data_IF_082026150733
#
_entry.id   IF_082026150733
#
_cell.length_a   1.000
_cell.length_b   1.000
_cell.length_c   1.000
_cell.angle_alpha   90.00
_cell.angle_beta   90.00
_cell.angle_gamma   90.00
#
_symmetry.space_group_name_H-M   'P 1'
#
loop_
_entity.id
_entity.type
_entity.pdbx_description
1 polymer ?
#
# COMPACT_ATOMS: atom_id res chain seq x y z
N UNK A 1 -10.90 10.47 2.18
CA UNK A 1 -10.52 10.02 0.63
C UNK A 1 -10.38 11.35 -0.12
N UNK A 2 -9.47 11.46 -0.81
CA UNK A 2 -9.28 12.10 -1.83
C UNK A 2 -10.50 11.60 -3.05
N UNK A 3 -11.37 12.98 -3.83
CA UNK A 3 -12.13 12.77 -4.70
C UNK A 3 -11.36 13.68 -5.88
N UNK A 4 -11.65 13.48 -7.20
CA UNK A 4 -11.79 15.01 -7.94
C UNK A 4 -12.90 15.83 -7.46
N UNK A 5 -13.03 17.26 -7.89
CA UNK A 5 -13.55 18.16 -7.52
C UNK A 5 -13.43 19.04 -8.97
N UNK A 6 -15.12 19.09 -9.48
CA UNK A 6 -14.83 19.84 -10.96
C UNK A 6 -15.19 20.67 -10.54
N UNK A 7 -14.74 22.07 -11.02
CA UNK A 7 -15.02 23.67 -10.88
C UNK A 7 -15.92 23.65 -12.38
N UNK A 8 -17.32 23.81 -12.38
CA UNK A 8 -18.47 23.79 -13.24
C UNK A 8 -18.15 25.12 -13.74
N UNK A 9 -17.57 26.51 -13.42
CA UNK A 9 -17.50 27.93 -13.74
C UNK A 9 -16.54 27.51 -14.90
N UNK A 10 -15.11 27.01 -14.93
CA UNK A 10 -13.94 26.04 -15.79
C UNK A 10 -13.99 25.21 -16.14
N UNK A 11 -14.69 24.25 -16.16
CA UNK A 11 -15.65 22.94 -16.89
C UNK A 11 -15.76 23.30 -18.32
N UNK A 12 -15.01 22.89 -19.29
CA UNK A 12 -15.25 23.34 -20.40
C UNK A 12 -16.00 21.91 -21.48
N UNK A 13 -15.91 21.01 -20.57
CA UNK A 13 -16.87 19.43 -21.16
C UNK A 13 -15.77 19.00 -21.80
N UNK A 14 -14.31 18.96 -22.01
CA UNK A 14 -13.77 18.20 -22.71
C UNK A 14 -13.46 16.66 -22.46
N UNK A 15 -14.03 16.56 -21.12
CA UNK A 15 -14.01 14.85 -21.12
C UNK A 15 -12.41 14.18 -20.50
N UNK A 16 -11.47 15.48 -20.87
CA UNK A 16 -10.33 14.94 -19.68
C UNK A 16 -10.03 13.95 -18.55
N UNK A 17 -11.27 14.23 -17.89
CA UNK A 17 -10.83 14.14 -16.39
C UNK A 17 -11.41 12.57 -16.65
N UNK A 18 -12.48 12.29 -17.56
CA UNK A 18 -12.95 11.22 -17.43
C UNK A 18 -12.01 9.98 -18.21
N UNK A 19 -11.68 10.87 -19.34
CA UNK A 19 -10.13 9.75 -19.66
C UNK A 19 -9.16 9.44 -19.05
N UNK A 20 -8.41 9.87 -18.29
CA UNK A 20 -7.52 9.90 -17.08
C UNK A 20 -7.86 9.00 -15.84
N UNK A 21 -9.87 8.73 -15.58
CA UNK A 21 -9.92 8.16 -14.00
C UNK A 21 -9.61 6.47 -14.46
N UNK A 22 -8.86 5.98 -13.51
CA UNK A 22 -8.82 4.31 -13.80
C UNK A 22 -9.80 3.91 -13.27
N UNK A 23 -11.37 4.78 -12.82
CA UNK A 23 -12.54 3.91 -12.90
C UNK A 23 -12.97 3.30 -14.18
N UNK A 24 -12.65 4.36 -15.12
CA UNK A 24 -13.36 4.03 -16.29
C UNK A 24 -12.72 2.66 -17.16
N UNK A 25 -13.56 2.85 -18.32
CA UNK A 25 -12.50 1.25 -19.22
C UNK A 25 -11.06 1.52 -19.19
N UNK A 26 -10.41 0.43 -19.06
CA UNK A 26 -9.35 0.08 -19.16
C UNK A 26 -8.61 -0.13 -20.77
N UNK A 27 -7.72 0.95 -21.06
CA UNK A 27 -8.00 1.13 -22.77
C UNK A 27 -6.55 0.10 -22.89
N UNK A 28 -5.39 0.35 -21.76
CA UNK A 28 -4.48 -0.01 -22.36
C UNK A 28 -4.02 -1.88 -22.13
N UNK A 29 -2.86 -2.09 -22.99
CA UNK A 29 -2.15 -3.35 -23.19
C UNK A 29 -1.91 -3.49 -21.40
N UNK A 30 -2.93 -4.88 -21.03
CA UNK A 30 -2.08 -5.34 -19.59
C UNK A 30 -1.77 -6.40 -20.16
N UNK A 31 -0.61 -6.53 -19.29
CA UNK A 31 0.50 -7.88 -19.45
C UNK A 31 -0.26 -9.24 -18.36
N UNK A 32 0.48 -10.59 -18.72
CA UNK A 32 0.10 -10.70 -17.59
C UNK A 32 1.61 -11.40 -16.99
N UNK A 33 1.91 -11.92 -15.85
CA UNK A 33 3.24 -12.68 -15.48
C UNK A 33 3.64 -13.22 -16.19
N UNK A 34 5.03 -13.20 -16.65
CA UNK A 34 6.18 -13.36 -17.32
C UNK A 34 6.83 -15.22 -16.25
N UNK A 35 7.33 -13.87 -15.57
CA UNK A 35 8.29 -14.58 -14.62
C UNK A 35 8.14 -14.31 -12.94
N UNK A 36 7.86 -15.29 -12.15
CA UNK A 36 7.61 -14.97 -10.52
C UNK A 36 9.10 -15.38 -9.86
N UNK A 37 9.33 -14.21 -9.00
CA UNK A 37 10.49 -14.38 -7.89
C UNK A 37 10.15 -14.44 -6.71
N UNK A 38 10.67 -14.80 -5.76
CA UNK A 38 10.38 -14.58 -4.51
C UNK A 38 12.07 -14.25 -3.54
N UNK A 39 11.82 -13.45 -3.05
CA UNK A 39 13.72 -13.21 -2.63
C UNK A 39 13.48 -12.52 -0.94
N UNK A 40 14.48 -12.17 -0.59
CA UNK A 40 14.97 -11.40 0.68
C UNK A 40 15.94 -10.56 0.45
N UNK A 41 15.91 -9.38 1.00
CA UNK A 41 17.01 -8.43 1.81
C UNK A 41 17.56 -8.76 2.17
N UNK A 42 19.48 -8.44 2.92
CA UNK A 42 19.76 -8.35 3.96
C UNK A 42 19.32 -7.23 4.61
N UNK A 43 18.62 -6.34 4.43
CA UNK A 43 18.16 -5.34 5.34
C UNK A 43 16.76 -5.23 5.21
N UNK A 44 15.96 -6.21 4.97
CA UNK A 44 14.81 -6.15 4.86
C UNK A 44 14.26 -5.76 6.15
N UNK A 45 14.98 -5.69 7.62
CA UNK A 45 14.47 -5.01 8.52
C UNK A 45 14.20 -3.60 8.44
N UNK A 46 14.46 -2.63 7.54
CA UNK A 46 14.52 -1.50 7.34
C UNK A 46 13.22 -1.48 6.05
N UNK A 47 12.59 -2.34 6.14
CA UNK A 47 11.08 -2.67 5.02
C UNK A 47 9.67 -3.59 5.90
N UNK A 48 8.82 -3.23 5.21
CA UNK A 48 7.63 -4.33 5.74
C UNK A 48 7.70 -5.40 5.11
N UNK A 49 8.27 -5.88 4.38
CA UNK A 49 8.15 -7.40 4.23
C UNK A 49 9.68 -7.92 4.04
N UNK A 50 10.08 -8.31 2.81
CA UNK A 50 11.37 -8.93 2.18
C UNK A 50 12.39 -7.76 1.83
N UNK A 51 11.92 -7.05 1.47
CA UNK A 51 12.95 -5.25 0.96
C UNK A 51 13.07 -5.31 -0.58
N UNK A 52 12.52 -5.99 -1.02
CA UNK A 52 12.29 -6.03 -3.07
C UNK A 52 12.71 -4.76 -3.55
N UNK A 53 10.99 -4.27 -2.88
CA UNK A 53 11.02 -2.66 -3.54
C UNK A 53 11.83 -1.94 -3.03
N UNK A 54 12.05 -1.72 -1.82
CA UNK A 54 13.06 -0.53 -1.56
C UNK A 54 14.78 -0.42 -1.79
N UNK A 55 14.91 -2.15 -1.93
CA UNK A 55 15.98 -2.37 -2.47
C UNK A 55 16.22 -1.62 -4.09
N UNK A 56 15.31 -2.45 -4.72
CA UNK A 56 15.05 -1.57 -5.85
C UNK A 56 14.84 -0.49 -6.48
N UNK A 57 14.26 0.13 -5.42
CA UNK A 57 14.40 2.13 -5.76
C UNK A 57 15.58 2.58 -5.41
N UNK A 58 16.33 1.84 -4.45
CA UNK A 58 17.43 2.67 -3.64
C UNK A 58 18.68 2.17 -5.55
N UNK A 59 18.33 0.75 -5.93
CA UNK A 59 19.89 0.48 -6.56
C UNK A 59 19.13 1.60 -7.90
N UNK A 60 17.93 1.97 -8.82
CA UNK A 60 17.39 2.30 -9.53
C UNK A 60 17.91 4.01 -9.63
N UNK A 61 17.50 4.77 -8.14
CA UNK A 61 17.89 5.70 -8.06
C UNK A 61 20.13 5.88 -8.30
N UNK A 62 20.95 5.12 -7.66
CA UNK A 62 22.16 4.91 -7.86
C UNK A 62 22.52 4.89 -9.30
N UNK A 63 21.59 3.88 -10.08
CA UNK A 63 22.12 4.04 -11.64
C UNK A 63 21.12 5.21 -12.33
N UNK A 64 20.95 6.84 -11.74
CA UNK A 64 20.06 7.67 -12.66
C UNK A 64 19.16 7.63 -12.49
N UNK A 65 18.49 6.51 -12.46
CA UNK A 65 16.78 6.77 -12.49
C UNK A 65 16.17 7.72 -11.26
N UNK A 66 15.15 8.86 -11.83
CA UNK A 66 14.16 9.51 -10.78
C UNK A 66 13.18 9.05 -10.57
N UNK A 67 13.44 8.58 -8.92
CA UNK A 67 12.42 7.40 -8.37
C UNK A 67 11.25 8.12 -7.58
N UNK A 68 10.32 7.97 -8.15
CA UNK A 68 8.71 8.36 -7.58
C UNK A 68 8.01 7.49 -6.54
N UNK A 69 8.03 7.42 -5.23
CA UNK A 69 7.69 6.67 -4.02
C UNK A 69 6.71 7.20 -3.32
N UNK A 70 6.31 6.93 -2.19
CA UNK A 70 5.25 7.32 -0.98
C UNK A 70 5.95 7.23 0.15
N UNK A 71 5.87 8.30 0.95
CA UNK A 71 6.64 8.88 2.13
C UNK A 71 5.73 9.77 2.91
N UNK A 72 5.89 9.81 4.22
CA UNK A 72 5.10 10.70 5.10
C UNK A 72 5.88 12.32 4.86
N UNK A 73 4.84 13.38 4.44
CA UNK A 73 5.83 14.53 4.66
C UNK A 73 6.02 15.20 6.45
N UNK A 74 5.70 16.51 6.83
CA UNK A 74 6.39 16.87 8.01
C UNK A 74 5.27 16.76 9.09
N UNK A 75 3.58 16.79 8.81
CA UNK A 75 2.09 16.50 9.09
C UNK A 75 1.85 15.00 8.82
N UNK A 76 2.68 14.35 8.67
CA UNK A 76 2.38 12.70 8.42
C UNK A 76 1.32 12.88 7.75
N UNK A 77 1.36 13.72 6.10
CA UNK A 77 0.01 13.70 5.50
C UNK A 77 0.88 12.59 4.26
N UNK A 78 0.41 11.03 3.60
CA UNK A 78 1.14 10.00 2.67
C UNK A 78 0.99 11.01 1.59
N UNK A 79 1.96 11.15 0.98
CA UNK A 79 2.14 11.81 -0.39
C UNK A 79 2.86 11.04 -1.35
N UNK A 80 2.88 11.14 -2.88
CA UNK A 80 4.10 11.24 -3.41
C UNK A 80 5.06 11.64 -4.01
N UNK A 81 6.16 11.06 -3.89
CA UNK A 81 7.15 12.06 -4.14
C UNK A 81 8.17 11.58 -5.07
N UNK A 82 9.61 12.33 -4.99
CA UNK A 82 10.41 12.02 -6.07
C UNK A 82 11.84 11.95 -5.02
N UNK A 83 12.80 11.11 -5.63
CA UNK A 83 14.48 10.84 -5.09
C UNK A 83 14.96 10.75 -6.64
N UNK A 84 16.52 10.85 -6.29
CA UNK A 84 17.56 10.75 -7.06
C UNK A 84 18.84 10.30 -6.38
N UNK A 85 18.62 10.27 -5.11
CA UNK A 85 19.75 9.44 -4.07
C UNK A 85 19.27 8.36 -3.60
N UNK A 86 19.94 7.36 -2.70
CA UNK A 86 19.76 6.46 -1.64
C UNK A 86 19.33 6.80 -0.73
N UNK A 87 19.63 7.38 0.03
CA UNK A 87 18.96 8.50 1.11
C UNK A 87 17.44 8.75 0.94
N UNK A 88 17.68 9.65 -0.30
CA UNK A 88 15.99 10.24 -0.55
C UNK A 88 15.21 8.96 -0.85
N UNK A 89 15.54 8.06 -1.31
CA UNK A 89 14.86 6.70 -1.62
C UNK A 89 13.71 5.76 -0.18
N UNK A 90 15.53 6.03 0.93
CA UNK A 90 15.14 5.53 2.20
C UNK A 90 13.49 5.59 3.11
N UNK A 91 12.74 7.07 2.88
CA UNK A 91 11.67 7.64 3.46
C UNK A 91 10.03 6.67 2.61
N UNK A 92 10.53 6.44 1.22
CA UNK A 92 9.77 5.25 0.70
C UNK A 92 9.62 3.69 1.26
N UNK A 93 10.22 3.89 2.03
CA UNK A 93 10.24 2.10 2.54
C UNK A 93 9.31 2.04 3.16
N UNK A 94 9.21 0.78 4.18
CA UNK A 94 7.68 0.47 4.83
C UNK A 94 6.50 0.59 4.39
N UNK A 95 5.51 -0.04 4.51
CA UNK A 95 3.76 0.41 4.06
C UNK A 95 3.41 1.33 5.07
N UNK A 96 2.60 2.56 4.12
CA UNK A 96 1.89 3.52 4.88
C UNK A 96 -0.31 3.20 4.12
N UNK A 97 -0.35 2.70 5.28
CA UNK A 97 -1.81 2.01 5.00
C UNK A 97 -2.68 3.46 4.71
N UNK A 98 -2.30 4.46 4.54
CA UNK A 98 -3.04 5.54 4.01
C UNK A 98 -3.29 5.57 2.37
N UNK A 99 -4.69 6.55 1.97
CA UNK A 99 -4.55 6.70 0.91
C UNK A 99 -3.43 8.30 0.21
N UNK A 100 -2.55 8.12 -1.04
CA UNK A 100 -1.51 8.88 -0.74
C UNK A 100 -1.75 9.49 -1.55
N UNK A 101 -1.67 11.00 -1.39
CA UNK A 101 -1.47 12.38 -2.36
C UNK A 101 -0.85 12.07 -3.45
N UNK A 102 -1.41 12.27 -4.44
CA UNK A 102 -0.10 12.60 -5.85
C UNK A 102 0.30 13.99 -6.50
N UNK A 103 -0.94 14.74 -5.95
CA UNK A 103 -0.77 16.02 -6.19
C UNK A 103 -0.07 15.92 -7.53
N UNK A 104 1.25 16.66 -7.82
CA UNK A 104 1.77 16.96 -9.21
C UNK A 104 2.63 15.97 -9.77
N UNK A 105 2.60 14.79 -8.92
CA UNK A 105 3.40 13.66 -9.19
C UNK A 105 3.59 13.04 -11.16
N UNK A 106 2.59 13.53 -11.82
CA UNK A 106 1.91 12.86 -12.82
C UNK A 106 2.76 13.91 -13.82
N UNK A 107 2.39 15.14 -14.17
CA UNK A 107 2.94 16.25 -14.14
C UNK A 107 4.41 15.97 -13.83
N UNK A 108 5.03 16.09 -13.10
CA UNK A 108 6.82 16.09 -12.73
C UNK A 108 7.14 15.08 -13.49
N UNK A 109 6.12 13.77 -13.42
CA UNK A 109 7.10 12.73 -14.62
C UNK A 109 6.67 13.16 -16.05
N UNK A 110 5.86 13.47 -16.09
CA UNK A 110 5.61 13.53 -17.57
C UNK A 110 6.85 14.70 -18.07
N UNK A 111 6.99 15.92 -17.67
CA UNK A 111 8.25 16.26 -17.82
C UNK A 111 10.06 16.07 -18.05
N UNK A 112 9.77 15.24 -16.85
CA UNK A 112 10.82 14.11 -16.36
C UNK A 112 10.88 13.49 -18.27
N UNK A 113 10.18 12.69 -18.12
CA UNK A 113 10.14 12.02 -19.64
C UNK A 113 10.22 12.82 -20.94
N UNK A 114 9.88 13.72 -21.36
CA UNK A 114 10.18 14.91 -22.03
C UNK A 114 11.40 15.24 -22.14
N UNK A 115 12.11 15.35 -21.19
CA UNK A 115 14.00 15.40 -21.01
C UNK A 115 14.60 14.44 -21.08
N UNK A 116 13.84 13.45 -21.77
CA UNK A 116 14.67 12.08 -21.61
C UNK A 116 15.27 11.46 -20.35
N UNK A 117 15.27 11.59 -19.54
CA UNK A 117 15.32 11.37 -17.85
C UNK A 117 14.55 9.56 -17.75
N UNK A 118 15.13 8.95 -16.70
CA UNK A 118 15.06 7.49 -16.72
C UNK A 118 14.00 7.89 -15.47
N UNK A 119 12.71 7.08 -15.53
CA UNK A 119 11.79 7.45 -14.48
C UNK A 119 11.43 5.80 -13.75
N UNK A 120 11.41 5.98 -12.72
CA UNK A 120 10.85 5.06 -11.95
C UNK A 120 9.41 5.41 -10.73
N UNK A 121 8.53 4.84 -11.08
CA UNK A 121 7.23 4.68 -10.35
C UNK A 121 6.76 3.49 -9.81
N UNK A 122 6.52 4.14 -8.50
CA UNK A 122 5.83 3.06 -7.68
C UNK A 122 4.87 3.28 -7.15
N UNK A 123 3.20 2.29 -6.97
CA UNK A 123 2.26 3.07 -6.72
C UNK A 123 1.37 1.64 -6.52
N UNK A 124 0.09 1.90 -5.87
CA UNK A 124 -1.16 0.59 -6.03
C UNK A 124 -1.46 1.05 -7.66
N UNK A 125 -2.22 -0.19 -8.11
CA UNK A 125 -2.54 -0.46 -9.51
C UNK A 125 -3.39 0.71 -10.12
N UNK A 126 -4.53 1.26 -9.38
CA UNK A 126 -5.44 1.97 -9.35
C UNK A 126 -4.48 3.54 -10.18
N UNK A 127 -3.61 3.67 -9.23
CA UNK A 127 -2.45 5.05 -9.46
C UNK A 127 -1.64 4.74 -10.77
N UNK A 128 -0.87 3.61 -10.70
CA UNK A 128 -0.30 3.06 -11.94
C UNK A 128 -1.42 3.04 -13.15
N UNK A 129 -2.38 2.99 -13.03
CA UNK A 129 -2.74 2.80 -14.35
C UNK A 129 -3.50 4.56 -14.91
N UNK A 130 -3.97 5.31 -13.67
CA UNK A 130 -3.92 6.75 -13.65
C UNK A 130 -2.65 7.13 -14.38
N UNK A 131 -1.89 7.27 -14.01
CA UNK A 131 -0.48 7.49 -15.12
C UNK A 131 -0.45 7.08 -16.30
N UNK A 132 -0.38 6.00 -16.15
CA UNK A 132 -0.16 5.52 -17.73
C UNK A 132 -1.41 6.33 -18.49
N UNK A 133 -2.62 6.37 -18.03
CA UNK A 133 -3.74 6.72 -18.50
C UNK A 133 -3.60 8.60 -19.28
N UNK A 134 -2.87 9.18 -18.18
CA UNK A 134 -2.41 10.55 -18.27
C UNK A 134 -1.20 10.55 -19.07
N UNK A 135 -0.50 10.17 -19.31
CA UNK A 135 1.12 9.96 -19.60
C UNK A 135 0.25 9.84 -21.68
N UNK A 136 -0.77 9.01 -21.89
CA UNK A 136 -1.50 8.59 -23.18
C UNK A 136 -2.34 10.20 -23.89
N UNK A 137 -2.95 10.85 -23.11
CA UNK A 137 -3.82 11.43 -23.16
C UNK A 137 -2.75 13.03 -23.17
N UNK A 138 -1.52 12.99 -23.00
CA UNK A 138 -0.22 13.75 -23.08
C UNK A 138 0.66 13.51 -23.93
N UNK A 139 0.17 12.27 -25.12
CA UNK A 139 1.05 11.91 -25.52
C UNK A 139 2.39 11.93 -25.41
N UNK A 140 2.94 11.26 -23.66
CA UNK A 140 4.03 11.45 -23.42
C UNK A 140 4.61 9.70 -23.93
N UNK A 141 6.08 9.89 -24.11
CA UNK A 141 6.55 8.22 -24.91
C UNK A 141 7.37 7.82 -23.39
N UNK A 142 7.01 6.86 -23.37
CA UNK A 142 6.98 5.67 -21.88
C UNK A 142 8.28 4.66 -22.30
N UNK A 143 9.09 5.07 -22.88
CA UNK A 143 10.55 4.49 -23.26
C UNK A 143 11.00 3.88 -21.74
N UNK A 144 11.23 5.19 -21.49
CA UNK A 144 12.24 5.58 -20.24
C UNK A 144 11.61 5.60 -18.84
N UNK A 145 9.99 4.96 -18.68
CA UNK A 145 9.49 5.00 -17.44
C UNK A 145 9.41 3.77 -17.44
N UNK A 146 9.74 3.06 -16.08
CA UNK A 146 9.71 1.67 -15.42
C UNK A 146 8.23 1.76 -14.35
N UNK A 147 7.44 0.97 -14.02
CA UNK A 147 6.18 1.03 -13.18
C UNK A 147 5.80 -0.33 -12.32
N UNK A 148 6.49 -0.16 -11.31
CA UNK A 148 6.03 -1.08 -10.13
C UNK A 148 4.58 -0.99 -9.16
N UNK A 149 3.87 -1.91 -9.20
CA UNK A 149 2.60 -1.69 -8.81
C UNK A 149 2.86 -2.37 -7.08
N UNK A 150 2.82 -2.29 -6.19
CA UNK A 150 2.07 -2.79 -4.88
C UNK A 150 1.05 -3.75 -5.07
N UNK A 151 0.79 -4.89 -5.16
CA UNK A 151 -0.59 -5.40 -4.71
C UNK A 151 -1.17 -4.90 -3.64
N UNK A 152 -2.48 -4.19 -3.32
CA UNK A 152 -3.17 -3.56 -2.58
C UNK A 152 -4.64 -3.95 -2.24
N UNK A 153 -5.18 -4.24 -0.70
CA UNK A 153 -5.68 -4.53 -0.38
C UNK A 153 -7.05 -3.48 -0.08
N UNK A 154 -6.68 -2.41 -0.30
CA UNK A 154 -7.83 -1.22 -0.17
C UNK A 154 -6.47 -0.12 1.11
N UNK A 155 -7.26 1.02 0.66
CA UNK A 155 -7.00 1.93 1.85
C UNK A 155 -7.83 2.99 2.55
N UNK A 156 -7.26 3.85 3.91
CA UNK A 156 -8.34 4.26 4.58
C UNK A 156 -8.00 6.18 4.37
N UNK A 157 -8.44 6.72 4.54
CA UNK A 157 -8.11 7.49 4.06
C UNK A 157 -7.63 8.61 5.29
N UNK A 158 -7.01 9.75 4.67
CA UNK A 158 -6.06 10.55 5.69
C UNK A 158 -6.88 11.08 7.00
N UNK A 159 -8.02 11.90 5.95
CA UNK A 159 -8.89 12.34 7.52
C UNK A 159 -9.18 11.52 8.43
N UNK A 160 -9.26 10.10 8.36
CA UNK A 160 -9.86 9.37 9.40
C UNK A 160 -8.05 9.30 10.34
N UNK A 161 -7.33 8.97 9.78
CA UNK A 161 -5.82 9.05 10.14
C UNK A 161 -5.77 10.12 11.28
N UNK A 162 -5.96 11.01 10.56
CA UNK A 162 -5.55 12.46 11.09
C UNK A 162 -6.37 12.79 12.40
N UNK A 163 -7.97 12.30 12.07
CA UNK A 163 -9.00 12.24 13.52
C UNK A 163 -8.25 11.21 14.52
N UNK A 164 -7.81 10.01 14.21
CA UNK A 164 -7.20 9.26 15.02
C UNK A 164 -5.87 9.72 15.79
N UNK A 165 -5.27 10.42 14.70
CA UNK A 165 -3.94 11.04 15.94
C UNK A 165 -4.28 11.95 16.45
N UNK A 166 -4.99 12.73 16.26
CA UNK A 166 -5.75 13.92 17.16
C UNK A 166 -6.40 13.44 18.29
N UNK A 167 -6.96 12.10 18.55
CA UNK A 167 -7.81 11.87 19.66
C UNK A 167 -6.56 11.31 20.47
N UNK A 168 -5.49 10.42 19.85
CA UNK A 168 -4.64 9.71 20.89
C UNK A 168 -3.36 10.78 21.29
N UNK A 169 -3.23 12.03 20.51
CA UNK A 169 -2.40 13.11 20.96
C UNK A 169 -3.08 14.11 22.04
N UNK A 170 -4.85 14.14 22.04
CA UNK A 170 -4.99 15.15 23.48
C UNK A 170 -5.17 14.04 24.61
N UNK A 171 -5.21 12.75 24.31
CA UNK A 171 -4.93 11.81 25.33
C UNK A 171 -3.65 11.64 26.07
N UNK A 172 -3.12 11.63 25.04
CA UNK A 172 -1.47 11.31 26.02
C UNK A 172 -0.84 12.55 25.62
N UNK A 173 -1.20 13.84 25.59
CA UNK A 173 -0.64 14.96 25.76
C UNK A 173 0.85 14.89 24.88
N UNK A 174 0.75 14.41 23.68
CA UNK A 174 2.07 14.18 23.07
C UNK A 174 1.90 14.25 21.99
N UNK A 175 2.30 14.90 20.62
CA UNK A 175 2.33 14.61 19.10
C UNK A 175 3.06 13.22 18.79
N UNK A 176 2.32 12.75 17.86
CA UNK A 176 2.50 11.80 17.31
C UNK A 176 3.85 12.14 16.02
N UNK A 177 5.03 11.98 15.81
CA UNK A 177 5.65 12.61 15.22
C UNK A 177 6.24 11.14 13.87
N UNK A 178 6.17 10.04 14.23
CA UNK A 178 6.20 8.87 13.51
C UNK A 178 4.99 8.32 13.51
N UNK A 179 4.42 7.61 12.44
CA UNK A 179 3.70 6.58 12.68
C UNK A 179 4.46 5.02 11.68
N UNK A 180 5.24 3.81 11.54
CA UNK A 180 5.55 3.32 11.16
C UNK A 180 4.95 1.48 11.07
N UNK A 181 3.67 1.50 10.17
CA UNK A 181 2.87 0.43 9.95
C UNK A 181 3.87 -1.04 9.65
N UNK A 182 3.73 -2.35 10.19
CA UNK A 182 4.63 -3.38 10.34
C UNK A 182 5.68 -3.09 10.73
N UNK A 183 6.03 -2.51 11.29
CA UNK A 183 7.35 -2.89 12.32
C UNK A 183 7.93 -4.40 12.39
N UNK A 184 9.18 -4.74 12.67
CA UNK A 184 9.11 -5.90 12.79
C UNK A 184 9.84 -6.04 14.18
N UNK A 185 9.63 -5.17 15.38
CA UNK A 185 10.66 -5.55 16.46
C UNK A 185 9.34 -5.51 17.43
N UNK A 186 9.63 -6.78 18.66
CA UNK A 186 8.35 -7.53 19.54
C UNK A 186 7.95 -6.96 19.73
N UNK A 187 6.36 -7.33 20.07
CA UNK A 187 5.37 -7.17 20.54
C UNK A 187 4.68 -7.92 21.26
N UNK A 188 4.79 -7.81 22.88
CA UNK A 188 4.13 -8.93 23.58
C UNK A 188 4.95 -10.57 23.44
N UNK A 189 6.20 -10.95 23.33
CA UNK A 189 7.38 -11.58 22.97
C UNK A 189 7.24 -11.79 21.72
N UNK A 190 6.56 -11.79 21.16
CA UNK A 190 6.27 -11.74 19.20
C UNK A 190 6.59 -10.94 18.64
N UNK A 191 7.54 -11.37 17.32
CA UNK A 191 7.31 -10.30 16.31
C UNK A 191 6.03 -10.58 15.31
N UNK A 192 6.02 -9.87 15.06
CA UNK A 192 4.26 -9.63 14.20
C UNK A 192 3.74 -8.73 13.08
N UNK A 193 3.26 -9.28 11.37
CA UNK A 193 3.49 -7.52 10.61
C UNK A 193 2.76 -6.76 11.05
N UNK A 194 1.88 -7.50 11.86
CA UNK A 194 0.42 -6.66 12.24
C UNK A 194 0.25 -5.92 13.42
N UNK A 195 1.60 -4.92 13.30
CA UNK A 195 2.15 -3.76 14.80
C UNK A 195 2.49 -2.75 13.74
N UNK A 196 2.43 -1.58 14.49
CA UNK A 196 2.75 -0.58 14.77
C UNK A 196 4.06 0.02 15.20
N UNK A 197 5.14 0.57 14.89
CA UNK A 197 5.79 1.36 15.80
C UNK A 197 5.61 3.14 16.17
N UNK A 198 5.26 4.09 17.24
CA UNK A 198 4.38 5.26 17.29
C UNK A 198 5.64 5.97 17.98
N UNK A 199 6.30 6.77 17.27
CA UNK A 199 7.43 7.84 18.41
C UNK A 199 6.89 8.85 18.30
N UNK A 200 6.91 9.34 19.34
CA UNK A 200 6.44 10.87 20.20
C UNK A 200 7.24 11.64 20.21
N UNK A 201 6.74 13.06 20.19
CA UNK A 201 7.95 14.71 20.18
C UNK A 201 8.79 14.59 21.34
N UNK A 202 8.79 13.91 22.57
CA UNK A 202 9.41 13.76 23.41
C UNK A 202 10.34 12.41 23.46
N UNK A 203 10.58 12.07 22.09
CA UNK A 203 11.28 10.83 21.55
C UNK A 203 10.85 9.62 22.14
N UNK A 204 10.00 9.42 22.87
CA UNK A 204 9.61 8.17 23.66
C UNK A 204 8.98 7.49 22.65
N UNK A 205 8.96 5.73 22.03
CA UNK A 205 8.62 5.05 21.19
C UNK A 205 6.99 4.09 21.75
N UNK A 206 6.25 3.75 21.13
CA UNK A 206 5.40 2.55 21.42
C UNK A 206 4.92 1.37 20.33
N UNK A 207 5.20 0.56 20.54
CA UNK A 207 4.52 -0.77 19.68
C UNK A 207 3.50 -1.20 20.48
N UNK A 208 2.53 -0.87 19.17
CA UNK A 208 1.09 -1.51 19.14
C UNK A 208 0.69 -2.67 17.92
N UNK A 209 -0.12 -3.04 18.76
CA UNK A 209 -0.98 -4.35 17.74
C UNK A 209 -2.27 -4.06 17.56
N UNK A 210 -2.87 -4.82 16.67
CA UNK A 210 -4.53 -4.65 16.23
C UNK A 210 -5.38 -4.89 17.74
N UNK A 211 -5.29 -5.09 18.99
CA UNK A 211 -5.83 -4.97 20.00
C UNK A 211 -5.78 -3.57 20.48
N UNK A 212 -4.92 -2.99 20.61
CA UNK A 212 -3.85 -1.86 21.55
C UNK A 212 -3.97 -0.63 20.57
N UNK A 213 -4.53 -0.76 18.95
CA UNK A 213 -4.52 0.41 18.31
C UNK A 213 -5.74 0.69 17.38
N UNK A 214 -6.46 1.36 17.57
CA UNK A 214 -7.87 1.47 16.92
C UNK A 214 -7.29 1.79 15.42
N UNK A 215 -6.35 2.81 14.55
CA UNK A 215 -6.09 3.08 13.19
C UNK A 215 -5.60 1.61 13.15
N UNK A 216 -4.60 0.76 13.35
CA UNK A 216 -4.71 -0.45 13.22
C UNK A 216 -5.82 -1.75 13.26
N UNK A 217 -6.68 -1.45 14.19
CA UNK A 217 -8.13 -2.50 14.05
C UNK A 217 -8.62 -2.10 12.90
N UNK A 218 -9.08 -0.49 12.62
CA UNK A 218 -9.73 0.06 11.66
C UNK A 218 -9.39 -0.40 10.25
N UNK A 219 -8.04 -0.25 10.03
CA UNK A 219 -7.39 -0.82 8.69
C UNK A 219 -7.29 -2.45 8.68
N UNK A 220 -6.99 -3.22 9.47
CA UNK A 220 -7.13 -4.57 9.16
C UNK A 220 -8.25 -4.91 9.33
N UNK A 221 -9.34 -4.75 10.14
CA UNK A 221 -10.89 -4.95 10.10
C UNK A 221 -11.73 -4.36 8.92
N UNK A 222 -11.11 -3.64 8.41
CA UNK A 222 -11.60 -3.33 6.60
C UNK A 222 -13.00 -1.85 7.20
N UNK A 223 -12.64 -1.54 8.23
CA UNK A 223 -13.84 -0.79 8.63
C UNK A 223 -14.36 0.89 7.83
N UNK A 224 -13.14 1.13 6.99
CA UNK A 224 -13.43 2.19 6.59
C UNK A 224 -12.28 2.54 5.02
N UNK A 225 -12.52 1.35 4.35
CA UNK A 225 -11.78 1.81 2.99
C UNK A 225 -12.20 2.29 2.21
N UNK A 226 -11.54 3.39 1.28
CA UNK A 226 -12.08 3.81 -0.05
C UNK A 226 -13.02 2.99 -0.46
N UNK A 227 -14.78 3.35 -0.88
CA UNK A 227 -16.02 2.59 -1.34
C UNK A 227 -15.51 1.76 -2.38
N UNK A 228 -14.59 2.46 -3.47
CA UNK A 228 -13.72 1.78 -4.89
C UNK A 228 -12.98 0.47 -4.47
N UNK A 229 -12.69 0.59 -3.44
CA UNK A 229 -11.71 -0.50 -2.83
C UNK A 229 -12.31 -1.82 -2.78
N UNK A 230 -13.64 -2.14 -2.66
CA UNK A 230 -14.03 -3.14 -2.14
C UNK A 230 -15.08 -3.66 -3.28
N UNK A 231 -15.01 -2.73 -4.39
CA UNK A 231 -15.68 -2.79 -5.22
C UNK A 231 -14.18 -2.65 -6.69
N UNK A 232 -13.13 -3.36 -6.11
CA UNK A 232 -11.82 -3.41 -7.09
C UNK A 232 -11.70 -3.88 -8.54
N UNK A 233 -11.77 -3.05 -9.56
CA UNK A 233 -10.96 -3.83 -10.74
C UNK A 233 -9.85 -3.95 -10.85
N UNK A 234 -9.12 -3.53 -10.24
CA UNK A 234 -7.50 -4.35 -10.28
C UNK A 234 -7.49 -5.05 -9.68
N UNK A 235 -8.26 -6.24 -9.27
CA UNK A 235 -8.31 -7.13 -8.37
C UNK A 235 -8.24 -8.49 -9.51
N UNK A 236 -7.20 -8.50 -10.55
CA UNK A 236 -6.99 -9.12 -11.54
C UNK A 236 -5.67 -9.50 -12.30
N UNK A 237 -5.09 -10.58 -12.70
CA UNK A 237 -3.49 -10.96 -12.77
C UNK A 237 -2.75 -10.48 -13.63
N UNK A 238 -3.72 -9.22 -15.09
CA UNK A 238 -3.06 -8.57 -15.86
C UNK A 238 -2.71 -7.25 -15.31
N UNK A 239 -1.64 -6.61 -15.26
CA UNK A 239 -0.92 -5.65 -14.92
C UNK A 239 -0.67 -4.35 -16.23
N UNK A 240 -0.88 -3.16 -15.38
CA UNK A 240 -0.54 -2.16 -16.70
C UNK A 240 1.32 -1.66 -16.20
N UNK A 241 1.53 -2.70 -15.31
CA UNK A 241 3.07 -2.25 -14.04
C UNK A 241 4.02 -3.34 -15.14
N UNK A 242 5.14 -2.92 -15.33
CA UNK A 242 6.07 -3.32 -15.32
C UNK A 242 6.32 -4.69 -14.79
N UNK A 243 6.30 -4.09 -13.22
CA UNK A 243 6.97 -5.24 -11.90
C UNK A 243 5.16 -4.90 -11.19
N UNK A 244 5.19 -5.57 -10.42
CA UNK A 244 4.27 -6.39 -9.07
C UNK A 244 5.27 -7.12 -7.97
N UNK A 245 5.07 -5.76 -6.70
CA UNK A 245 5.33 -6.63 -5.17
C UNK A 245 4.15 -6.94 -4.99
N UNK A 246 4.30 -7.63 -3.86
CA UNK A 246 3.21 -8.29 -2.41
C UNK A 246 4.34 -9.11 -1.49
N UNK A 247 3.51 -9.63 -0.44
CA UNK A 247 4.38 -10.45 -0.08
C UNK A 247 4.13 -12.06 -0.11
N UNK A 248 5.42 -12.47 0.03
CA UNK A 248 4.96 -14.23 -0.36
C UNK A 248 4.74 -14.84 1.04
N UNK A 249 2.96 -14.73 1.16
CA UNK A 249 2.32 -15.56 2.18
C UNK A 249 2.62 -17.16 2.13
N UNK A 250 2.94 -17.61 3.44
CA UNK A 250 2.60 -18.63 3.46
C UNK A 250 4.45 -19.75 2.57
N UNK A 251 4.68 -19.07 1.96
CA UNK A 251 6.04 -19.27 1.01
C UNK A 251 7.26 -20.31 1.80
N UNK A 252 7.08 -19.92 3.43
CA UNK A 252 7.87 -20.94 4.19
C UNK A 252 7.36 -22.47 4.23
N UNK A 253 6.15 -22.42 3.93
CA UNK A 253 5.29 -23.73 4.02
C UNK A 253 5.82 -24.25 2.54
N UNK A 254 6.16 -23.85 1.58
CA UNK A 254 6.89 -24.26 0.55
C UNK A 254 8.37 -24.19 0.48
N UNK A 255 8.98 -23.83 0.82
CA UNK A 255 10.74 -23.04 1.06
C UNK A 255 11.28 -22.69 2.54
N UNK A 256 11.31 -23.61 3.50
CA UNK A 256 11.89 -23.53 4.65
C UNK A 256 12.97 -22.43 5.17
N UNK A 257 13.64 -22.83 4.17
CA UNK A 257 15.12 -21.57 4.25
C UNK A 257 14.08 -20.03 4.43
N UNK A 258 12.89 -19.95 4.09
CA UNK A 258 12.54 -18.48 4.11
C UNK A 258 11.77 -18.13 5.50
N UNK A 259 12.36 -17.93 6.22
CA UNK A 259 11.63 -16.93 7.65
C UNK A 259 10.36 -15.94 7.81
N UNK A 260 9.20 -16.92 7.88
CA UNK A 260 7.78 -15.68 8.07
C UNK A 260 7.84 -14.53 8.63
N UNK A 261 8.51 -14.52 9.92
CA UNK A 261 8.82 -13.62 10.53
C UNK A 261 9.21 -12.33 9.88
N UNK A 262 10.40 -12.52 9.32
CA UNK A 262 11.35 -11.32 8.64
C UNK A 262 10.69 -11.04 7.45
N UNK A 263 9.70 -11.92 7.07
CA UNK A 263 8.93 -11.37 5.59
C UNK A 263 9.54 -11.70 4.24
N UNK A 264 9.25 -12.34 3.21
CA UNK A 264 9.84 -12.28 2.00
C UNK A 264 9.08 -11.66 0.52
N UNK A 265 9.48 -10.85 0.21
CA UNK A 265 9.10 -10.49 -0.88
C UNK A 265 8.49 -11.09 -2.30
N UNK A 266 7.05 -11.60 -2.95
CA UNK A 266 7.36 -11.66 -3.70
C UNK A 266 7.07 -10.44 -5.24
N UNK A 267 7.59 -10.90 -5.82
CA UNK A 267 8.00 -10.22 -7.33
C UNK A 267 8.00 -10.44 -8.60
N UNK A 268 6.95 -9.61 -9.42
CA UNK A 268 6.58 -10.61 -10.52
C UNK A 268 6.85 -9.54 -11.51
N UNK A 269 7.63 -10.01 -12.81
CA UNK A 269 8.13 -9.35 -13.91
C UNK A 269 7.12 -9.71 -14.54
N UNK A 270 6.21 -8.44 -15.23
CA UNK A 270 4.82 -9.07 -16.14
C UNK A 270 5.26 -8.15 -17.58
N UNK A 271 6.40 -7.92 -17.84
CA UNK A 271 7.23 -7.24 -19.36
C UNK A 271 8.37 -7.68 -19.16
N UNK A 272 9.03 -7.42 -20.52
CA UNK A 272 10.23 -7.80 -21.03
C UNK A 272 11.34 -6.62 -20.42
N UNK A 273 10.95 -5.95 -19.88
CA UNK A 273 11.49 -4.15 -19.53
C UNK A 273 11.44 -5.01 -18.21
N UNK A 274 10.50 -5.29 -17.15
CA UNK A 274 10.40 -5.82 -15.67
C UNK A 274 11.60 -7.20 -15.85
N UNK A 275 11.60 -7.98 -16.46
CA UNK A 275 12.46 -8.62 -16.36
C UNK A 275 13.77 -8.36 -16.41
N UNK A 276 14.75 -7.28 -17.41
CA UNK A 276 15.69 -6.60 -17.36
C UNK A 276 15.80 -5.97 -15.98
N UNK A 277 14.86 -5.35 -15.19
CA UNK A 277 14.87 -4.25 -14.24
C UNK A 277 15.14 -5.62 -12.60
N UNK A 278 14.36 -7.00 -13.11
CA UNK A 278 15.07 -7.90 -11.93
C UNK A 278 16.08 -8.36 -11.84
N UNK A 279 16.75 -8.45 -12.94
CA UNK A 279 18.16 -8.91 -13.53
C UNK A 279 18.78 -7.93 -12.74
N UNK A 280 18.88 -6.61 -12.60
CA UNK A 280 19.79 -5.98 -11.77
C UNK A 280 19.83 -5.91 -9.98
N UNK A 281 18.46 -6.70 -9.76
CA UNK A 281 18.70 -7.26 -8.59
C UNK A 281 19.57 -8.58 -7.83
N UNK A 282 20.15 -9.05 -8.80
CA UNK A 282 20.69 -10.74 -8.22
C UNK A 282 21.77 -10.08 -7.83
N UNK A 283 22.72 -9.06 -7.85
CA UNK A 283 23.59 -8.93 -7.25
C UNK A 283 23.31 -8.27 -5.99
N UNK A 284 22.09 -8.13 -5.12
CA UNK A 284 21.51 -7.13 -3.45
C UNK A 284 20.97 -7.84 -3.40
N UNK A 285 19.91 -8.79 -4.09
CA UNK A 285 18.94 -9.36 -3.33
C UNK A 285 19.10 -11.19 -3.87
N UNK A 286 19.47 -12.18 -2.87
CA UNK A 286 19.22 -13.31 -3.25
C UNK A 286 17.56 -13.89 -3.16
N UNK A 287 17.15 -14.20 -4.39
CA UNK A 287 15.97 -14.89 -4.57
C UNK A 287 15.90 -15.77 -5.49
N UNK A 288 14.55 -16.46 -5.25
CA UNK A 288 14.48 -17.63 -6.24
C UNK A 288 13.41 -17.17 -7.29
N UNK A 289 13.42 -17.95 -8.24
CA UNK A 289 12.61 -18.21 -9.50
C UNK A 289 11.15 -19.23 -9.15
N UNK A 290 10.20 -18.95 -8.89
CA UNK A 290 8.95 -19.86 -8.46
C UNK A 290 8.23 -20.36 -9.73
N UNK A 291 7.42 -20.72 -9.65
CA UNK A 291 5.85 -21.09 -10.58
C UNK A 291 4.92 -19.81 -10.32
N UNK A 292 4.98 -19.46 -11.58
CA UNK A 292 3.71 -18.43 -11.89
C UNK A 292 2.64 -18.49 -11.17
N UNK A 293 2.29 -20.05 -11.17
CA UNK A 293 0.98 -20.31 -10.68
C UNK A 293 0.86 -20.52 -9.36
N UNK A 294 1.94 -20.87 -8.97
CA UNK A 294 1.75 -20.13 -6.85
C UNK A 294 1.74 -19.13 -6.73
N UNK A 295 2.58 -17.77 -7.60
CA UNK A 295 2.24 -16.64 -6.84
C UNK A 295 1.14 -16.47 -7.11
N UNK A 296 0.07 -16.74 -8.36
CA UNK A 296 -1.06 -16.15 -8.40
C UNK A 296 -2.39 -16.97 -7.65
N UNK A 297 -1.63 -18.44 -7.49
CA UNK A 297 -3.05 -18.68 -6.19
C UNK A 297 -2.57 -17.99 -4.76
N UNK A 298 -1.25 -17.92 -4.64
CA UNK A 298 -0.94 -17.61 -3.19
C UNK A 298 -1.79 -16.19 -3.02
N UNK A 299 -2.56 -15.11 -3.78
CA UNK A 299 -2.63 -13.84 -3.60
C UNK A 299 -4.06 -14.27 -3.77
N UNK A 300 -5.21 -13.72 -2.84
CA UNK A 300 -6.39 -13.67 -2.82
C UNK A 300 -6.72 -12.08 -3.90
N UNK A 301 -6.02 -11.12 -3.88
CA UNK A 301 -6.26 -10.26 -4.92
C UNK A 301 -5.58 -10.27 -6.65
N UNK A 302 -5.80 -11.14 -6.79
CA UNK A 302 -5.58 -11.70 -8.01
C UNK A 302 -7.25 -12.20 -8.54
N UNK A 303 -7.66 -12.41 -7.44
CA UNK A 303 -9.18 -12.72 -7.99
C UNK A 303 -10.61 -12.38 -7.31
N UNK A 304 -10.82 -11.52 -6.41
CA UNK A 304 -11.58 -10.81 -5.89
C UNK A 304 -11.15 -9.41 -5.37
N UNK A 305 -11.79 -8.53 -4.87
CA UNK A 305 -11.40 -7.38 -4.16
C UNK A 305 -11.82 -7.66 -2.77
N UNK A 306 -10.98 -6.85 -1.42
CA UNK A 306 -11.23 -6.74 -0.23
C UNK A 306 -12.98 -6.25 0.24
N UNK A 307 -13.54 -7.77 0.62
CA UNK A 307 -14.94 -7.64 1.37
C UNK A 307 -15.02 -6.80 2.35
N UNK A 308 -16.43 -6.17 2.56
CA UNK A 308 -16.73 -4.94 3.50
C UNK A 308 -16.98 -5.98 4.75
N UNK A 309 -16.30 -5.07 6.18
CA UNK A 309 -16.95 -5.60 7.08
C UNK A 309 -18.26 -5.28 7.11
N UNK A 310 -19.00 -6.15 7.73
CA UNK A 310 -20.41 -6.10 7.88
C UNK A 310 -20.88 -5.13 9.24
N UNK A 311 -20.35 -4.67 9.80
CA UNK A 311 -20.37 -3.32 10.58
C UNK A 311 -19.77 -1.81 9.85
N UNK A 312 -19.56 -2.27 8.68
CA UNK A 312 -18.99 -0.59 8.00
C UNK A 312 -20.08 0.56 8.40
N UNK A 313 -21.48 0.04 8.42
CA UNK A 313 -22.33 1.34 8.25
C UNK A 313 -22.02 1.85 9.56
N UNK A 314 -22.43 1.01 10.85
CA UNK A 314 -22.32 1.03 12.23
C UNK A 314 -21.27 1.73 12.55
N UNK A 315 -19.93 1.35 12.28
CA UNK A 315 -18.57 1.86 12.20
C UNK A 315 -19.00 3.91 11.96
N UNK A 316 -19.77 4.41 11.48
CA UNK A 316 -19.71 5.76 10.85
C UNK A 316 -20.89 6.38 11.73
N UNK A 317 -21.81 5.30 12.29
CA UNK A 317 -22.88 5.65 12.80
C UNK A 317 -22.29 6.12 14.42
N UNK A 318 -21.55 5.15 15.17
CA UNK A 318 -20.81 5.09 16.26
C UNK A 318 -19.94 6.24 16.10
N UNK A 319 -19.10 6.49 15.24
CA UNK A 319 -18.14 7.45 14.89
C UNK A 319 -18.35 8.89 15.37
N UNK A 320 -19.37 9.09 14.85
CA UNK A 320 -20.48 10.52 15.00
C UNK A 320 -20.85 11.28 16.32
N UNK A 321 -20.96 9.73 17.07
CA UNK A 321 -21.86 10.10 18.57
C UNK A 321 -20.45 9.98 20.06
N UNK A 322 -19.29 8.86 19.16
CA UNK A 322 -18.76 8.57 20.30
C UNK A 322 -16.86 8.95 20.27
N UNK A 323 -16.65 9.52 18.61
CA UNK A 323 -15.04 9.68 18.16
C UNK A 323 -14.79 8.35 17.83
N UNK A 324 -14.02 8.82 17.39
CA UNK A 324 -12.71 7.47 16.47
C UNK A 324 -12.97 6.14 17.01
N UNK A 325 -11.90 6.31 18.14
CA UNK A 325 -11.23 5.42 19.37
C UNK A 325 -12.63 4.26 19.88
N UNK A 326 -13.77 4.78 20.00
CA UNK A 326 -14.79 4.15 20.37
C UNK A 326 -15.77 3.45 20.01
N UNK A 327 -15.54 3.86 18.59
CA UNK A 327 -16.15 3.39 17.33
C UNK A 327 -15.64 1.83 16.78
N UNK A 328 -14.14 2.30 16.73
CA UNK A 328 -13.43 1.05 16.56
C UNK A 328 -13.59 -0.09 17.50
N UNK A 329 -12.97 0.35 18.77
CA UNK A 329 -13.20 -0.55 19.74
C UNK A 329 -15.10 -1.27 19.82
N UNK A 330 -15.79 -0.52 20.27
CA UNK A 330 -17.28 -1.47 20.48
C UNK A 330 -17.27 -1.99 18.97
N UNK A 331 -16.61 -2.22 17.84
CA UNK A 331 -17.00 -3.23 16.77
C UNK A 331 -16.33 -4.38 16.91
N UNK A 332 -14.66 -4.12 17.19
CA UNK A 332 -13.87 -5.11 17.27
C UNK A 332 -13.56 -5.87 18.13
N UNK A 333 -14.18 -5.61 19.63
CA UNK A 333 -13.87 -5.88 20.72
C UNK A 333 -15.04 -5.82 21.64
N UNK A 334 -15.87 -6.85 21.00
CA UNK A 334 -17.59 -6.64 21.52
C UNK A 334 -17.10 -6.71 23.48
N UNK A 335 -18.22 -6.77 24.22
CA UNK A 335 -17.66 -6.53 25.54
C UNK A 335 -18.16 -8.22 25.95
N UNK A 336 -18.27 -8.79 27.06
CA UNK A 336 -18.13 -10.12 27.58
C UNK A 336 -19.71 -10.21 27.73
N UNK A 337 -20.39 -9.51 27.61
CA UNK A 337 -21.98 -9.59 27.33
C UNK A 337 -22.42 -10.44 26.14
N UNK A 338 -21.59 -9.53 24.73
CA UNK A 338 -22.18 -9.73 23.53
C UNK A 338 -21.11 -10.98 23.18
N UNK A 339 -20.24 -11.25 23.27
CA UNK A 339 -19.39 -12.66 23.76
C UNK A 339 -20.32 -13.69 24.13
N UNK A 340 -20.77 -13.96 25.34
CA UNK A 340 -21.80 -14.81 25.59
C UNK A 340 -23.55 -14.98 25.21
N UNK A 341 -24.09 -13.56 24.71
CA UNK A 341 -25.07 -13.90 23.94
C UNK A 341 -24.60 -14.55 22.28
N UNK A 342 -23.01 -13.97 21.72
CA UNK A 342 -22.81 -14.68 20.08
C UNK A 342 -22.69 -16.01 20.78
N UNK A 343 -22.31 -16.91 22.10
CA UNK A 343 -22.02 -18.23 22.23
C UNK A 343 -23.57 -19.12 22.32
N UNK A 344 -23.96 -18.45 22.81
CA UNK A 344 -25.95 -18.80 23.22
C UNK A 344 -26.02 -19.05 21.90
N UNK A 345 -26.26 -17.81 21.12
CA UNK A 345 -27.07 -17.98 19.79
C UNK A 345 -26.56 -19.08 18.82
N UNK A 346 -24.76 -19.28 19.05
CA UNK A 346 -24.08 -20.51 18.25
C UNK A 346 -24.92 -21.72 18.78
N UNK A 347 -24.91 -21.75 20.08
CA UNK A 347 -25.16 -23.50 20.87
C UNK A 347 -27.12 -23.36 20.01
N UNK A 348 -27.72 -22.26 20.21
CA UNK A 348 -29.24 -22.60 19.77
C UNK A 348 -29.40 -23.10 18.22
N UNK A 349 -28.51 -22.68 17.26
CA UNK A 349 -28.46 -22.75 16.09
C UNK A 349 -27.82 -24.19 15.42
N UNK A 350 -27.29 -25.05 16.70
CA UNK A 350 -26.95 -26.14 16.27
C UNK A 350 -27.80 -27.42 17.05
#
# INVERSE_FOLDING_TARGET
HFYPLIDNEKCVNCNLCQKVCPSEDIVYTSSFCKKAYVGKSSDSDQSASGGGLGVLSELLASNGYIVYGVKYDENLNVIHDCATTIDECKPFRKSKYVQSFTNKCYSKIADDLKKNHKVFFTGVSCQCEALIKYLAVKRITINNLVIANILCHGVTSQKMFDTYRKEQEQKLGKRIVTYQFRNKKQYRGKINSRTAEIIYSDASSKIVGIKDDAFLSFYYRRLGYRPSCYECRFTVQQRVSDLTFADAWNYEKVNPKYDPVSGVSLMLANTNKGLSIIELLHNVIKFDEIPNEWAMNSQGLFKHPTSIHPHNKDFYSIYKKKGFEKAVFSITQPNIFSRLINKIKKIIQL
#
